data_IF_792585488887
#
_entry.id   IF_792585488887
#
_cell.length_a   1.000
_cell.length_b   1.000
_cell.length_c   1.000
_cell.angle_alpha   90.00
_cell.angle_beta   90.00
_cell.angle_gamma   90.00
#
_symmetry.space_group_name_H-M   'P 1'
#
loop_
_entity.id
_entity.type
_entity.pdbx_description
1 polymer ?
#
# COMPACT_ATOMS: atom_id res chain seq x y z
N UNK A 1 -17.56 -1.52 -7.38
CA UNK A 1 -16.61 -2.00 -8.16
C UNK A 1 -16.03 -2.91 -8.03
N UNK A 2 -16.17 -4.53 -8.80
CA UNK A 2 -15.36 -5.56 -7.71
C UNK A 2 -14.33 -5.13 -8.63
N UNK A 3 -13.06 -4.73 -8.50
CA UNK A 3 -11.63 -4.94 -9.19
C UNK A 3 -10.93 -6.11 -9.34
N UNK A 4 -11.36 -6.91 -10.30
CA UNK A 4 -10.63 -8.04 -10.43
C UNK A 4 -9.18 -8.58 -9.72
N UNK A 5 -9.04 -9.51 -9.45
CA UNK A 5 -8.19 -10.29 -8.52
C UNK A 5 -6.84 -10.28 -9.82
N UNK A 6 -7.09 -10.33 -10.77
CA UNK A 6 -5.86 -10.13 -12.11
C UNK A 6 -5.47 -8.87 -12.14
N UNK A 7 -6.50 -7.53 -11.98
CA UNK A 7 -5.79 -5.95 -12.08
C UNK A 7 -5.34 -6.00 -11.10
N UNK A 8 -5.71 -6.58 -9.25
CA UNK A 8 -5.43 -6.32 -7.66
C UNK A 8 -3.58 -6.44 -8.38
N UNK A 9 -3.55 -7.83 -8.45
CA UNK A 9 -2.16 -8.20 -8.71
C UNK A 9 -1.06 -7.79 -9.59
N UNK A 10 -1.35 -6.86 -10.96
CA UNK A 10 -0.71 -6.20 -11.47
C UNK A 10 -0.79 -4.83 -10.67
N UNK A 11 -1.58 -4.56 -10.10
CA UNK A 11 -0.93 -3.07 -8.95
C UNK A 11 0.13 -3.34 -8.41
N UNK A 12 0.02 -4.11 -7.34
CA UNK A 12 0.90 -4.95 -6.32
C UNK A 12 2.11 -5.40 -7.32
N UNK A 13 2.29 -6.05 -8.50
CA UNK A 13 3.67 -6.24 -9.61
C UNK A 13 4.11 -5.24 -9.54
N UNK A 14 3.70 -3.60 -10.22
CA UNK A 14 3.73 -2.96 -10.35
C UNK A 14 4.67 -1.86 -9.25
N UNK A 15 4.01 -1.81 -8.02
CA UNK A 15 4.26 -1.52 -7.11
C UNK A 15 6.08 -2.30 -6.07
N UNK A 16 5.65 -3.57 -6.60
CA UNK A 16 7.02 -4.65 -6.40
C UNK A 16 8.33 -4.06 -7.08
N UNK A 17 8.42 -3.31 -7.95
CA UNK A 17 9.58 -3.15 -8.90
C UNK A 17 9.10 -1.45 -8.95
N UNK A 18 9.26 -0.92 -8.27
CA UNK A 18 8.63 0.83 -8.24
C UNK A 18 8.42 1.19 -10.14
N UNK A 19 7.68 0.48 -10.46
CA UNK A 19 7.68 0.91 -12.33
C UNK A 19 6.95 2.13 -11.65
N UNK A 20 6.75 3.12 -12.88
CA UNK A 20 6.52 4.71 -12.98
C UNK A 20 4.83 4.38 -12.71
N UNK A 21 4.24 5.51 -11.96
CA UNK A 21 3.07 6.05 -11.74
C UNK A 21 2.39 5.17 -10.32
N UNK A 22 3.57 3.64 -10.10
CA UNK A 22 3.19 2.86 -8.95
C UNK A 22 3.48 3.96 -8.04
N UNK A 23 2.84 3.87 -6.64
CA UNK A 23 3.65 4.30 -5.57
C UNK A 23 4.89 4.44 -4.96
N UNK A 24 5.34 3.04 -5.08
CA UNK A 24 6.94 3.02 -4.26
C UNK A 24 7.64 3.60 -5.56
N UNK A 25 7.08 3.59 -6.79
CA UNK A 25 8.08 4.64 -7.47
C UNK A 25 7.95 6.35 -7.02
N UNK A 26 6.84 6.45 -6.69
CA UNK A 26 6.44 7.73 -6.17
C UNK A 26 7.48 8.23 -4.96
N UNK A 27 7.73 7.26 -3.97
CA UNK A 27 8.63 7.34 -3.15
C UNK A 27 10.02 7.20 -3.32
N UNK A 28 10.50 5.91 -3.71
CA UNK A 28 11.83 5.93 -4.36
C UNK A 28 12.55 6.82 -5.34
N UNK A 29 11.89 7.24 -6.57
CA UNK A 29 11.99 8.08 -7.22
C UNK A 29 11.86 9.61 -7.23
N UNK A 30 10.89 10.08 -6.54
CA UNK A 30 10.30 11.21 -6.73
C UNK A 30 10.57 11.87 -5.13
N UNK A 31 10.69 11.22 -4.23
CA UNK A 31 10.80 11.46 -2.89
C UNK A 31 9.70 11.88 -2.11
N UNK A 32 8.35 11.80 -3.06
CA UNK A 32 7.10 11.87 -2.40
C UNK A 32 6.03 10.99 -2.40
N UNK A 33 5.29 11.36 -1.37
CA UNK A 33 4.02 10.42 -0.70
C UNK A 33 2.09 10.43 -2.04
N UNK A 34 2.61 10.33 -2.58
CA UNK A 34 1.49 10.04 -3.72
C UNK A 34 0.25 9.74 -2.94
N UNK A 35 -0.36 10.49 -2.28
CA UNK A 35 -1.96 9.74 -1.17
C UNK A 35 -2.69 8.92 -2.86
N UNK A 36 -3.07 9.54 -3.45
CA UNK A 36 -3.83 8.45 -4.62
C UNK A 36 -3.38 7.29 -5.34
N UNK A 37 -1.80 7.36 -5.51
CA UNK A 37 -1.17 6.45 -5.81
C UNK A 37 -1.09 5.06 -4.74
N UNK A 38 -1.05 5.89 -3.41
CA UNK A 38 -1.35 4.71 -2.06
C UNK A 38 -3.06 4.07 -2.12
N UNK A 39 -3.45 5.23 -2.14
CA UNK A 39 -4.92 4.22 -2.14
C UNK A 39 -5.28 3.21 -3.51
N UNK A 40 -4.76 3.66 -4.55
CA UNK A 40 -4.87 2.18 -5.43
C UNK A 40 -4.38 1.32 -5.30
N UNK A 41 -2.97 1.28 -4.40
CA UNK A 41 -2.31 -0.01 -4.00
C UNK A 41 -3.42 -0.75 -2.53
N UNK A 42 -3.77 0.49 -1.81
CA UNK A 42 -4.60 -0.49 -0.98
C UNK A 42 -5.84 -0.71 -1.33
N UNK A 43 -6.51 -0.56 -2.15
CA UNK A 43 -7.82 -0.77 -2.89
C UNK A 43 -7.13 -2.24 -3.64
N UNK A 44 -6.38 -2.32 -4.22
CA UNK A 44 -5.67 -3.37 -5.00
C UNK A 44 -5.24 -4.45 -3.65
N UNK A 45 -4.54 -4.14 -2.76
CA UNK A 45 -4.25 -5.42 -1.67
C UNK A 45 -5.67 -5.59 -0.65
N UNK A 46 -6.62 -4.67 -0.15
CA UNK A 46 -7.98 -5.04 0.25
C UNK A 46 -8.78 -6.38 -0.71
N UNK A 47 -8.74 -6.08 -2.08
CA UNK A 47 -8.96 -7.23 -2.59
C UNK A 47 -8.37 -8.61 -2.75
N UNK A 48 -6.89 -8.50 -2.76
CA UNK A 48 -6.04 -9.58 -2.42
C UNK A 48 -6.21 -9.76 -1.18
N UNK A 49 -6.40 -9.68 0.15
CA UNK A 49 -6.43 -9.99 1.32
C UNK A 49 -8.00 -10.44 1.52
N UNK A 50 -9.42 -10.59 0.76
CA UNK A 50 -10.32 -10.59 0.98
C UNK A 50 -10.30 -12.10 -0.24
N UNK A 51 -9.66 -12.07 -1.18
CA UNK A 51 -9.51 -13.47 -1.33
C UNK A 51 -8.91 -14.57 -0.97
N UNK A 52 -9.47 -15.57 -0.60
CA UNK A 52 -8.60 -16.64 -0.31
C UNK A 52 -7.64 -17.38 -0.56
N UNK A 53 -6.45 -17.69 1.04
CA UNK A 53 -5.12 -18.03 0.47
C UNK A 53 -5.06 -18.52 -0.97
N UNK A 54 -5.92 -19.53 -1.01
CA UNK A 54 -5.44 -20.46 -2.02
C UNK A 54 -5.39 -20.15 -3.38
N UNK A 55 -6.70 -19.20 -3.64
CA UNK A 55 -6.76 -18.56 -4.86
C UNK A 55 -5.44 -17.16 -5.03
N UNK A 56 -4.67 -16.51 -4.11
CA UNK A 56 -4.11 -15.54 -4.53
C UNK A 56 -2.80 -16.15 -5.75
N UNK A 57 -2.02 -17.06 -5.50
CA UNK A 57 -1.25 -17.34 -6.31
C UNK A 57 0.05 -16.99 -5.63
N UNK A 58 1.08 -17.90 -6.27
CA UNK A 58 2.57 -18.26 -5.42
C UNK A 58 3.16 -17.22 -5.26
N UNK A 59 3.42 -15.74 -5.90
CA UNK A 59 4.32 -14.65 -6.18
C UNK A 59 3.68 -13.39 -5.26
N UNK A 60 2.10 -13.52 -5.01
CA UNK A 60 1.66 -12.63 -4.40
C UNK A 60 1.94 -12.23 -3.26
N UNK A 61 2.25 -13.02 -2.17
CA UNK A 61 2.63 -13.39 -0.71
C UNK A 61 4.22 -12.55 -0.80
N UNK A 62 5.17 -12.99 -1.36
CA UNK A 62 6.27 -12.44 -1.67
C UNK A 62 6.34 -10.94 -2.28
N UNK A 63 5.83 -10.91 -3.16
CA UNK A 63 5.48 -9.29 -3.75
C UNK A 63 4.69 -8.29 -2.17
N UNK A 64 3.79 -8.53 -1.75
CA UNK A 64 3.07 -8.25 -0.67
C UNK A 64 3.90 -7.93 0.16
N UNK A 65 4.92 -8.81 0.77
CA UNK A 65 6.02 -8.82 2.06
C UNK A 65 7.31 -7.68 1.57
N UNK A 66 7.90 -7.82 0.34
CA UNK A 66 8.82 -7.11 0.00
C UNK A 66 8.05 -5.83 -0.23
N UNK A 67 6.58 -5.22 -0.73
CA UNK A 67 6.20 -3.80 -0.56
C UNK A 67 5.96 -3.28 0.78
N UNK A 68 5.53 -3.93 1.46
CA UNK A 68 5.47 -3.63 3.21
C UNK A 68 6.36 -3.36 3.57
N UNK A 69 7.51 -3.80 3.63
CA UNK A 69 8.73 -3.95 4.60
C UNK A 69 9.28 -2.69 3.34
N UNK A 70 9.64 -2.34 2.42
CA UNK A 70 9.92 -1.33 1.70
C UNK A 70 9.12 -0.02 1.92
N UNK A 71 8.09 0.26 2.12
CA UNK A 71 6.65 1.34 2.79
C UNK A 71 7.33 1.34 3.93
N UNK A 72 7.57 0.47 4.97
CA UNK A 72 8.37 1.17 6.47
C UNK A 72 9.34 1.07 6.50
N UNK A 73 10.51 1.19 5.80
CA UNK A 73 11.81 1.50 5.59
C UNK A 73 11.84 2.93 5.31
N UNK A 74 10.75 3.35 4.40
CA UNK A 74 10.90 4.93 3.91
C UNK A 74 10.21 5.82 5.11
N UNK A 75 9.63 5.04 5.53
CA UNK A 75 8.89 5.44 6.83
C UNK A 75 9.87 5.56 8.03
N UNK A 76 10.89 4.70 8.07
CA UNK A 76 12.04 4.91 9.19
C UNK A 76 13.10 6.13 8.52
N UNK A 77 12.90 6.01 7.45
CA UNK A 77 14.35 6.78 6.59
C UNK A 77 13.51 8.20 7.02
N UNK A 78 12.22 8.67 6.61
CA UNK A 78 11.74 10.16 6.47
C UNK A 78 11.82 10.29 7.96
N UNK A 79 11.82 9.17 8.53
CA UNK A 79 11.57 9.80 10.25
C UNK A 79 13.01 9.78 11.14
N UNK A 80 13.54 9.21 10.60
CA UNK A 80 15.22 9.61 11.40
C UNK A 80 16.09 10.73 10.80
N UNK A 81 16.38 12.09 12.31
CA UNK A 81 16.92 12.87 11.86
C UNK A 81 18.22 12.80 11.19
N UNK A 82 18.71 11.76 11.05
CA UNK A 82 20.05 11.47 10.31
C UNK A 82 20.24 11.45 8.90
N UNK A 83 18.93 11.08 8.60
CA UNK A 83 18.92 10.91 7.11
C UNK A 83 18.71 12.31 6.40
N UNK A 84 18.99 12.34 5.01
CA UNK A 84 19.01 13.45 4.34
C UNK A 84 17.80 13.16 3.67
N UNK A 85 17.13 12.42 3.39
CA UNK A 85 16.07 12.04 2.74
C UNK A 85 15.09 12.57 3.50
N UNK A 86 13.98 13.07 2.40
CA UNK A 86 12.68 13.87 3.29
C UNK A 86 11.55 13.70 2.04
N UNK A 87 10.76 12.92 2.29
CA UNK A 87 9.35 12.80 1.86
C UNK A 87 8.52 13.57 1.72
N UNK A 88 8.23 13.95 0.87
CA UNK A 88 7.65 15.28 0.63
C UNK A 88 5.70 15.18 0.75
N UNK A 89 4.96 15.68 1.58
CA UNK A 89 3.73 15.28 1.45
C UNK A 89 3.27 14.07 2.60
N UNK A 90 4.45 14.09 2.96
CA UNK A 90 3.95 12.32 3.87
C UNK A 90 3.36 13.14 5.43
N UNK A 91 2.65 12.21 5.32
CA UNK A 91 1.54 12.46 6.87
C UNK A 91 1.95 12.37 7.91
N UNK A 92 2.96 13.12 8.35
CA UNK A 92 3.43 12.92 9.53
C UNK A 92 2.09 13.69 10.73
N UNK A 93 1.07 13.72 10.49
CA UNK A 93 0.16 14.04 11.48
C UNK A 93 -0.46 12.80 11.80
N UNK A 94 -0.90 12.45 11.08
CA UNK A 94 -1.66 11.36 11.01
C UNK A 94 -1.43 9.56 10.57
N UNK A 95 0.20 9.46 10.54
CA UNK A 95 0.88 9.03 10.08
C UNK A 95 0.51 7.54 10.85
N UNK A 96 -0.03 7.11 12.06
CA UNK A 96 -0.49 5.88 12.41
C UNK A 96 -1.47 5.30 11.92
N UNK A 97 -2.31 5.77 11.97
CA UNK A 97 -3.59 5.95 10.68
C UNK A 97 -3.21 5.15 8.94
N UNK A 98 -2.34 5.77 8.55
CA UNK A 98 -1.67 4.96 7.70
C UNK A 98 -1.00 4.02 7.52
N UNK A 99 -0.17 3.73 8.70
CA UNK A 99 0.23 2.27 8.90
C UNK A 99 -0.47 1.27 9.37
N UNK A 100 -1.44 1.74 10.06
CA UNK A 100 -3.10 0.83 10.37
C UNK A 100 -3.45 0.13 9.14
N UNK A 101 -3.64 1.25 8.09
CA UNK A 101 -4.21 0.73 6.63
C UNK A 101 -3.05 -0.36 6.20
N UNK A 102 -2.00 0.62 5.99
CA UNK A 102 -1.04 -0.93 5.60
C UNK A 102 -0.79 -2.48 6.34
N UNK A 103 -0.87 -2.45 7.69
CA UNK A 103 -1.33 -2.95 8.30
C UNK A 103 -2.32 -4.30 7.90
N UNK A 104 -3.29 -3.85 7.82
CA UNK A 104 -4.51 -4.48 7.33
C UNK A 104 -4.95 -5.17 6.20
N UNK A 105 -4.32 -4.25 4.94
CA UNK A 105 -4.35 -4.75 3.59
C UNK A 105 -3.29 -5.96 3.50
N UNK A 106 -2.00 -5.56 4.18
CA UNK A 106 -1.12 -6.66 3.91
C UNK A 106 -0.81 -7.26 4.64
N UNK A 107 -1.10 -7.73 5.79
CA UNK A 107 -0.96 -8.51 6.88
C UNK A 107 -1.32 -9.83 6.49
N UNK A 108 -2.87 -9.79 6.49
CA UNK A 108 -3.64 -11.46 6.08
C UNK A 108 -2.91 -11.81 4.97
N UNK A 109 -1.83 -10.73 3.82
CA UNK A 109 -1.79 -11.63 2.82
C UNK A 109 -0.26 -11.93 3.00
N UNK A 110 0.32 -11.47 3.81
CA UNK A 110 2.14 -11.98 4.03
C UNK A 110 2.19 -13.04 5.20
N UNK A 111 1.16 -13.09 5.94
CA UNK A 111 0.04 -14.50 7.08
C UNK A 111 -0.47 -15.40 6.37
N UNK A 112 -0.63 -15.54 5.34
CA UNK A 112 -1.54 -16.58 4.60
C UNK A 112 -2.74 -16.61 5.15
N UNK A 113 -3.17 -15.71 5.99
CA UNK A 113 -4.88 -15.89 5.93
C UNK A 113 -5.57 -14.95 5.61
N UNK A 114 -7.08 -15.30 5.50
CA UNK A 114 -8.22 -14.43 5.23
C UNK A 114 -8.35 -12.84 5.55
N UNK A 115 -8.01 -11.88 4.70
CA UNK A 115 -8.37 -10.85 5.24
C UNK A 115 -9.55 -10.06 5.58
N UNK A 116 -10.49 -9.17 6.18
CA UNK A 116 -11.60 -8.38 6.18
C UNK A 116 -11.98 -7.70 4.97
N UNK A 117 -11.69 -7.79 3.76
CA UNK A 117 -11.63 -7.38 2.73
C UNK A 117 -11.94 -5.80 2.97
N UNK A 118 -12.68 -4.85 1.35
CA UNK A 118 -12.89 -3.25 1.56
C UNK A 118 -13.92 -2.64 1.98
N UNK A 119 -14.82 -3.58 2.55
CA UNK A 119 -15.86 -3.05 3.36
C UNK A 119 -15.88 -2.86 4.91
N UNK A 120 -14.31 -2.67 5.54
CA UNK A 120 -14.79 -2.92 7.08
C UNK A 120 -13.72 -2.04 7.34
N UNK A 121 -13.25 -0.88 6.87
CA UNK A 121 -12.45 0.30 7.38
C UNK A 121 -12.67 1.21 7.77
N UNK A 122 -12.81 2.20 8.00
CA UNK A 122 -13.55 3.43 8.04
C UNK A 122 -12.22 4.89 6.64
N UNK A 123 -12.86 5.00 5.78
CA UNK A 123 -12.13 5.69 5.11
C UNK A 123 -11.63 7.02 5.09
N UNK A 124 -11.43 7.86 6.72
CA UNK A 124 -11.83 9.35 7.16
C UNK A 124 -10.41 9.76 6.47
N UNK A 125 -9.45 8.77 6.19
CA UNK A 125 -8.25 9.57 5.15
C UNK A 125 -8.71 10.16 3.83
N UNK A 126 -9.28 9.15 3.14
CA UNK A 126 -9.66 9.20 1.91
C UNK A 126 -9.95 10.82 1.36
N UNK A 127 -9.16 11.30 0.38
CA UNK A 127 -10.04 12.63 -0.44
C UNK A 127 -11.14 12.40 -0.67
N UNK A 128 -11.98 13.44 -0.44
CA UNK A 128 -13.45 13.56 -1.23
C UNK A 128 -13.13 13.71 -2.49
N UNK A 129 -13.97 13.07 -3.25
CA UNK A 129 -14.56 13.63 -4.80
C UNK A 129 -14.08 14.85 -5.26
N UNK A 130 -14.28 15.61 -3.90
CA UNK A 130 -14.33 17.17 -4.33
C UNK A 130 -12.89 17.80 -4.42
N UNK A 131 -12.01 16.98 -4.02
CA UNK A 131 -10.56 17.81 -3.34
C UNK A 131 -8.99 17.05 -4.33
N UNK A 132 -9.45 17.03 -5.29
CA UNK A 132 -8.38 16.50 -6.45
C UNK A 132 -8.38 17.31 -7.29
#
# INVERSE_FOLDING_TARGET
MTSDLAHARAILAANNVAAEGSFMHAIHEREFFDKEAFWRLYDAMAVIAATPPRRRGRNTRKNAARVQREILLHVIYHLNPRDGGRIAGFPTGDLHLWLERVGWVFDPVVLGVTGYGPARFDDDLRPSADES
#
